data_IF_633180203444
#
_entry.id   IF_633180203444
#
_cell.length_a   1.000
_cell.length_b   1.000
_cell.length_c   1.000
_cell.angle_alpha   90.00
_cell.angle_beta   90.00
_cell.angle_gamma   90.00
#
_symmetry.space_group_name_H-M   'P 1'
#
loop_
_entity.id
_entity.type
_entity.pdbx_description
1 polymer ?
#
# COMPACT_ATOMS: atom_id res chain seq x y z
N UNK A 1 -37.18 -5.93 9.95
CA UNK A 1 -35.41 -5.75 9.32
C UNK A 1 -35.07 -6.98 9.25
N UNK A 2 -35.08 -7.85 9.92
CA UNK A 2 -34.23 -9.12 10.30
C UNK A 2 -35.17 -10.52 10.03
N UNK A 3 -36.42 -10.49 10.41
CA UNK A 3 -37.00 -11.49 9.38
C UNK A 3 -37.05 -11.08 7.76
N UNK A 4 -36.78 -10.18 7.09
CA UNK A 4 -36.67 -9.99 5.95
C UNK A 4 -35.41 -10.07 5.53
N UNK A 5 -34.32 -10.57 5.83
CA UNK A 5 -33.12 -10.85 5.45
C UNK A 5 -32.39 -9.43 5.11
N UNK A 6 -32.76 -8.07 5.61
CA UNK A 6 -32.62 -7.21 5.45
C UNK A 6 -31.28 -6.82 6.19
N UNK A 7 -30.04 -6.63 6.00
CA UNK A 7 -29.27 -6.17 6.80
C UNK A 7 -29.35 -4.96 8.18
N UNK A 8 -28.61 -4.84 9.15
CA UNK A 8 -29.09 -3.61 10.11
C UNK A 8 -27.96 -3.32 10.71
N UNK A 9 -26.52 -3.33 9.90
CA UNK A 9 -25.63 -3.09 10.69
C UNK A 9 -24.93 -1.77 9.42
N UNK A 10 -25.45 -1.37 8.85
CA UNK A 10 -25.01 -0.47 7.93
C UNK A 10 -23.88 0.65 8.63
N UNK A 11 -24.64 1.29 9.83
CA UNK A 11 -24.10 2.41 10.60
C UNK A 11 -22.63 1.55 11.23
N UNK A 12 -22.53 0.80 11.63
CA UNK A 12 -21.54 -0.10 11.94
C UNK A 12 -20.70 -0.36 11.06
N UNK A 13 -21.08 -0.81 9.40
CA UNK A 13 -19.88 -0.83 8.40
C UNK A 13 -19.40 0.80 8.34
N UNK A 14 -20.29 1.21 8.19
CA UNK A 14 -19.77 2.87 7.73
C UNK A 14 -19.03 3.67 8.51
N UNK A 15 -19.07 3.34 9.83
CA UNK A 15 -17.86 3.76 10.91
C UNK A 15 -16.50 2.58 10.47
N UNK A 16 -16.47 2.26 9.85
CA UNK A 16 -15.20 1.32 9.37
C UNK A 16 -14.96 2.01 8.03
N UNK A 17 -15.70 2.30 7.31
CA UNK A 17 -15.34 3.05 6.20
C UNK A 17 -14.28 3.98 6.10
N UNK A 18 -13.43 4.01 5.37
CA UNK A 18 -12.69 5.21 4.69
C UNK A 18 -13.01 6.86 4.75
N UNK A 19 -14.53 7.00 4.72
CA UNK A 19 -14.88 8.32 4.60
C UNK A 19 -15.33 8.72 6.08
N UNK A 20 -16.02 7.73 6.71
CA UNK A 20 -16.02 7.95 8.58
C UNK A 20 -14.60 7.98 9.06
N UNK A 21 -13.49 7.10 8.54
CA UNK A 21 -12.09 7.58 9.00
C UNK A 21 -11.49 9.13 8.56
N UNK A 22 -12.03 9.45 7.58
CA UNK A 22 -11.58 10.80 6.94
C UNK A 22 -12.06 11.06 7.97
N UNK A 23 -13.36 11.66 8.40
CA UNK A 23 -14.40 12.21 8.93
C UNK A 23 -13.66 12.64 10.81
N UNK A 24 -13.79 11.56 10.93
CA UNK A 24 -13.60 10.94 12.69
C UNK A 24 -11.98 11.30 13.14
N UNK A 25 -11.26 10.83 12.07
CA UNK A 25 -9.46 10.93 12.55
C UNK A 25 -8.51 11.70 11.97
N UNK A 26 -9.70 12.44 10.78
CA UNK A 26 -8.55 13.51 9.84
C UNK A 26 -9.42 14.91 10.04
N UNK A 27 -10.49 15.12 10.58
CA UNK A 27 -11.23 16.00 10.93
C UNK A 27 -12.10 16.42 9.62
N UNK A 28 -12.06 15.48 8.24
CA UNK A 28 -12.91 15.79 7.26
C UNK A 28 -13.94 16.28 7.54
N UNK A 29 -14.80 17.47 7.41
CA UNK A 29 -16.29 17.47 7.67
C UNK A 29 -16.58 17.33 6.09
N UNK A 30 -16.18 16.94 4.71
CA UNK A 30 -16.26 17.34 3.18
C UNK A 30 -16.27 15.70 3.20
N UNK A 31 -16.20 14.44 4.06
CA UNK A 31 -16.19 13.50 4.06
C UNK A 31 -17.57 12.98 4.04
N UNK A 32 -18.46 12.00 2.72
CA UNK A 32 -19.76 11.47 2.48
C UNK A 32 -20.21 10.59 3.96
N UNK A 33 -21.26 11.17 4.83
CA UNK A 33 -21.91 10.95 5.35
C UNK A 33 -23.28 9.91 4.45
N UNK A 34 -24.48 9.52 5.39
CA UNK A 34 -25.42 8.41 4.42
C UNK A 34 -26.17 9.65 3.94
N UNK A 35 -26.59 10.57 4.45
CA UNK A 35 -27.31 11.41 3.03
C UNK A 35 -26.61 12.46 2.28
N UNK A 36 -25.39 12.53 1.58
CA UNK A 36 -24.23 12.63 0.48
C UNK A 36 -24.71 10.95 -0.31
N UNK A 37 -25.12 10.19 0.15
CA UNK A 37 -25.23 8.81 -1.08
C UNK A 37 -26.37 8.45 -1.38
N UNK A 38 -27.22 9.15 -0.11
CA UNK A 38 -29.05 8.74 -0.26
C UNK A 38 -30.34 9.76 -0.20
N UNK A 39 -29.59 11.11 -0.16
CA UNK A 39 -30.32 12.49 -0.52
C UNK A 39 -30.58 12.80 0.89
N UNK A 40 -31.64 13.46 1.32
CA UNK A 40 -32.09 13.96 2.32
C UNK A 40 -33.21 14.15 2.12
N UNK A 41 -34.45 13.69 1.63
CA UNK A 41 -36.04 13.69 1.70
C UNK A 41 -36.24 12.62 1.02
N UNK A 42 -36.56 11.61 1.28
CA UNK A 42 -37.10 10.48 1.26
C UNK A 42 -36.22 9.32 0.49
N UNK A 43 -35.57 9.27 1.58
CA UNK A 43 -34.48 7.98 0.85
C UNK A 43 -34.75 6.82 0.18
N UNK A 44 -35.54 6.63 -0.86
CA UNK A 44 -35.74 5.51 -1.97
C UNK A 44 -34.10 5.14 -1.61
N UNK A 45 -33.90 3.52 -1.77
CA UNK A 45 -32.62 2.91 -1.62
C UNK A 45 -32.28 3.12 -3.20
N UNK A 46 -30.87 3.77 -3.35
CA UNK A 46 -30.76 3.79 -4.90
C UNK A 46 -30.19 2.67 -5.63
N UNK A 47 -31.00 2.17 -6.63
CA UNK A 47 -31.49 0.96 -7.46
C UNK A 47 -29.92 0.96 -8.18
N UNK A 48 -28.90 -0.37 -8.16
CA UNK A 48 -28.23 -0.67 -8.14
C UNK A 48 -27.05 0.23 -9.45
N UNK A 49 -27.71 0.56 -10.08
CA UNK A 49 -27.51 1.41 -11.17
C UNK A 49 -27.28 2.94 -10.93
N UNK A 50 -27.85 3.69 -9.65
CA UNK A 50 -28.01 4.25 -9.37
C UNK A 50 -26.36 4.97 -8.51
N UNK A 51 -25.85 3.66 -7.84
CA UNK A 51 -24.83 3.72 -6.66
C UNK A 51 -24.00 3.99 -7.33
N UNK A 52 -23.24 3.51 -8.72
CA UNK A 52 -22.19 4.29 -9.55
C UNK A 52 -22.23 5.25 -9.45
N UNK A 53 -23.16 6.39 -10.18
CA UNK A 53 -23.60 7.80 -10.13
C UNK A 53 -23.10 8.37 -9.19
N UNK A 54 -23.70 7.79 -7.95
CA UNK A 54 -23.67 8.63 -6.73
C UNK A 54 -21.74 8.88 -6.28
N UNK A 55 -21.17 7.46 -6.54
CA UNK A 55 -19.86 7.37 -6.36
C UNK A 55 -19.27 8.73 -7.15
N UNK A 56 -19.44 8.69 -8.39
CA UNK A 56 -18.79 9.74 -9.55
C UNK A 56 -19.23 10.85 -9.55
N UNK A 57 -19.86 11.46 -8.30
CA UNK A 57 -20.26 12.83 -8.50
C UNK A 57 -19.01 13.62 -7.51
N UNK A 58 -18.14 12.76 -6.77
CA UNK A 58 -16.90 13.07 -6.62
C UNK A 58 -15.87 12.61 -7.12
N UNK A 59 -15.65 11.06 -7.25
CA UNK A 59 -14.76 10.07 -7.97
C UNK A 59 -15.18 9.93 -9.45
N UNK A 60 -15.07 11.25 -9.68
CA UNK A 60 -15.46 11.30 -11.44
C UNK A 60 -14.21 10.85 -12.26
N UNK A 61 -13.10 11.33 -12.32
CA UNK A 61 -11.87 10.34 -12.98
C UNK A 61 -11.61 8.87 -12.47
N UNK A 62 -12.11 8.36 -11.73
CA UNK A 62 -12.16 6.95 -11.21
C UNK A 62 -13.31 6.10 -12.21
N UNK A 63 -14.62 7.11 -11.94
CA UNK A 63 -15.94 6.67 -12.75
C UNK A 63 -15.81 6.20 -14.18
N UNK A 64 -15.04 7.58 -14.90
CA UNK A 64 -14.43 7.59 -15.87
C UNK A 64 -13.51 6.81 -16.69
N UNK A 65 -12.15 6.16 -16.02
CA UNK A 65 -11.45 5.51 -16.28
C UNK A 65 -12.27 3.94 -16.46
N UNK A 66 -13.21 3.75 -15.37
CA UNK A 66 -13.52 2.41 -15.35
C UNK A 66 -15.05 2.26 -16.65
N UNK A 67 -15.73 3.19 -16.95
CA UNK A 67 -16.68 2.96 -17.77
C UNK A 67 -15.88 2.82 -18.89
N UNK A 68 -14.95 3.50 -19.62
CA UNK A 68 -14.08 3.19 -20.60
C UNK A 68 -13.47 1.95 -20.71
N UNK A 69 -13.18 1.30 -19.48
CA UNK A 69 -12.37 0.27 -19.43
C UNK A 69 -13.10 -1.03 -20.12
N UNK A 70 -12.16 -2.10 -20.32
CA UNK A 70 -12.59 -3.47 -21.25
C UNK A 70 -14.03 -4.10 -19.97
N UNK A 71 -13.03 -3.74 -18.16
CA UNK A 71 -13.96 -4.59 -17.68
C UNK A 71 -15.37 -4.12 -17.32
N UNK A 72 -16.22 -3.20 -17.48
CA UNK A 72 -17.29 -2.25 -17.78
C UNK A 72 -17.81 -2.88 -18.95
N UNK A 73 -17.68 -3.14 -19.86
CA UNK A 73 -17.89 -4.34 -20.81
C UNK A 73 -18.41 -5.86 -20.32
N UNK A 74 -17.40 -6.30 -20.12
CA UNK A 74 -17.42 -7.76 -19.30
C UNK A 74 -18.46 -7.77 -17.98
N UNK A 75 -18.82 -6.78 -17.48
CA UNK A 75 -19.97 -6.52 -16.16
C UNK A 75 -21.14 -6.71 -16.09
N UNK A 76 -21.23 -5.48 -17.65
CA UNK A 76 -22.98 -5.40 -18.63
C UNK A 76 -22.96 -7.32 -19.03
N UNK A 77 -22.23 -7.76 -19.83
CA UNK A 77 -22.48 -9.29 -20.05
C UNK A 77 -22.85 -10.15 -19.21
N UNK A 78 -21.93 -10.08 -18.08
CA UNK A 78 -22.09 -11.24 -16.59
C UNK A 78 -23.68 -10.81 -16.12
N UNK A 79 -23.98 -9.31 -16.46
CA UNK A 79 -25.51 -9.25 -15.62
C UNK A 79 -26.17 -9.27 -16.53
N UNK A 80 -26.12 -9.31 -17.65
CA UNK A 80 -27.60 -9.69 -18.69
C UNK A 80 -27.54 -11.38 -18.53
N UNK A 81 -26.21 -11.95 -18.41
CA UNK A 81 -26.27 -13.72 -18.31
C UNK A 81 -27.23 -13.73 -16.66
N UNK A 82 -27.26 -13.40 -15.46
CA UNK A 82 -27.40 -13.20 -14.24
C UNK A 82 -28.86 -13.18 -14.45
N UNK A 83 -29.13 -11.78 -15.07
CA UNK A 83 -30.74 -11.27 -14.86
C UNK A 83 -32.19 -12.17 -15.70
N UNK A 84 -31.09 -13.18 -16.72
CA UNK A 84 -31.65 -14.03 -17.41
C UNK A 84 -31.75 -15.69 -16.78
N UNK A 85 -31.44 -15.25 -15.48
CA UNK A 85 -31.31 -16.53 -14.70
C UNK A 85 -30.26 -18.00 -14.68
N UNK A 86 -29.37 -16.97 -15.38
CA UNK A 86 -27.82 -18.04 -15.49
C UNK A 86 -27.17 -18.17 -14.25
N UNK A 87 -26.07 -19.08 -13.94
CA UNK A 87 -25.42 -19.14 -12.69
C UNK A 87 -24.26 -18.76 -13.36
N UNK A 88 -22.84 -18.71 -12.07
CA UNK A 88 -21.78 -18.90 -12.75
C UNK A 88 -21.20 -19.83 -12.89
N UNK A 89 -22.08 -21.05 -12.45
CA UNK A 89 -21.02 -22.40 -12.33
C UNK A 89 -22.20 -23.19 -14.17
N UNK A 90 -22.80 -22.24 -14.47
CA UNK A 90 -22.90 -22.49 -16.23
C UNK A 90 -21.55 -22.56 -16.90
N UNK A 91 -20.82 -22.00 -16.53
CA UNK A 91 -19.36 -21.24 -17.67
C UNK A 91 -18.09 -21.31 -16.84
N UNK A 92 -18.45 -21.81 -14.81
CA UNK A 92 -17.18 -21.59 -14.66
C UNK A 92 -17.08 -23.20 -13.81
N UNK A 93 -15.97 -23.60 -13.77
CA UNK A 93 -15.98 -25.38 -13.27
C UNK A 93 -15.20 -25.13 -11.83
N UNK A 94 -14.59 -23.54 -11.92
CA UNK A 94 -13.80 -23.84 -10.34
C UNK A 94 -14.49 -23.49 -9.24
N UNK A 95 -13.63 -22.81 -8.28
CA UNK A 95 -14.40 -21.96 -6.52
C UNK A 95 -15.34 -20.88 -7.37
N UNK A 96 -15.53 -20.06 -8.44
CA UNK A 96 -16.36 -19.09 -8.77
C UNK A 96 -17.45 -19.67 -9.30
N UNK A 97 -17.50 -21.21 -9.45
CA UNK A 97 -18.97 -21.58 -10.11
C UNK A 97 -19.66 -21.47 -9.22
N UNK A 98 -19.43 -21.29 -7.39
CA UNK A 98 -19.76 -21.31 -6.46
C UNK A 98 -20.42 -19.92 -5.97
N UNK A 99 -20.27 -19.23 -6.64
CA UNK A 99 -20.65 -17.81 -6.33
C UNK A 99 -21.60 -17.35 -6.49
N UNK A 100 -22.72 -16.75 -5.58
CA UNK A 100 -23.69 -16.39 -5.34
C UNK A 100 -24.24 -14.76 -5.58
N UNK A 101 -23.52 -14.22 -6.72
CA UNK A 101 -23.58 -13.21 -7.23
C UNK A 101 -24.83 -13.02 -7.62
N UNK A 102 -26.13 -11.45 -7.85
CA UNK A 102 -27.26 -11.81 -8.48
C UNK A 102 -26.74 -10.27 -9.51
N UNK A 103 -25.73 -9.71 -9.16
CA UNK A 103 -25.22 -8.47 -9.78
C UNK A 103 -24.16 -7.76 -9.63
N UNK A 104 -23.14 -7.71 -10.51
CA UNK A 104 -21.95 -6.79 -10.25
C UNK A 104 -22.55 -4.97 -10.46
N UNK A 105 -22.09 -4.45 -9.34
CA UNK A 105 -21.97 -3.09 -9.35
C UNK A 105 -20.71 -2.25 -9.25
N UNK A 106 -20.40 -1.53 -10.28
CA UNK A 106 -19.30 -0.51 -10.64
C UNK A 106 -18.70 -0.40 -9.40
N UNK A 107 -18.62 0.16 -8.40
CA UNK A 107 -17.75 0.44 -7.53
C UNK A 107 -17.82 -0.63 -6.15
N UNK A 108 -18.90 -0.76 -6.06
CA UNK A 108 -19.24 -1.40 -4.77
C UNK A 108 -18.97 -3.18 -4.69
N UNK A 109 -18.64 -3.19 -5.89
CA UNK A 109 -18.04 -5.05 -6.38
C UNK A 109 -16.68 -4.99 -5.31
N UNK A 110 -16.01 -4.07 -5.75
CA UNK A 110 -14.77 -3.85 -4.92
C UNK A 110 -14.63 -3.42 -3.51
N UNK A 111 -15.14 -1.84 -3.70
CA UNK A 111 -15.11 -1.48 -2.57
C UNK A 111 -15.92 -1.56 -1.72
N UNK A 112 -17.25 -2.43 -1.67
CA UNK A 112 -18.54 -2.41 -0.26
C UNK A 112 -19.06 -1.16 -0.35
N UNK A 113 -20.18 -0.70 -0.03
CA UNK A 113 -21.09 0.53 -0.49
C UNK A 113 -21.04 1.00 1.03
N UNK A 114 -21.43 0.24 2.25
CA UNK A 114 -21.30 0.73 3.62
C UNK A 114 -20.31 0.80 4.32
N UNK A 115 -19.17 -0.34 4.00
CA UNK A 115 -18.01 -0.42 4.50
C UNK A 115 -16.90 -0.12 3.60
N UNK A 116 -17.45 1.09 2.73
CA UNK A 116 -16.09 1.67 1.62
C UNK A 116 -14.46 1.07 2.04
N UNK A 117 -14.43 0.59 1.30
CA UNK A 117 -12.85 -0.10 1.31
C UNK A 117 -11.68 0.92 0.47
N UNK A 118 -10.06 1.71 1.17
CA UNK A 118 -9.68 1.97 0.54
C UNK A 118 -8.75 0.74 -0.39
N UNK A 119 -8.82 0.90 -1.63
CA UNK A 119 -7.79 0.23 -2.75
C UNK A 119 -6.35 -0.02 -1.98
N UNK A 120 -6.00 -1.46 -1.65
CA UNK A 120 -5.12 -1.61 -0.99
C UNK A 120 -4.37 -3.34 -1.74
N UNK A 121 -3.04 -3.30 -1.93
CA UNK A 121 -2.40 -4.03 -2.26
C UNK A 121 -3.05 -5.38 -1.94
N UNK A 122 -3.66 -5.83 -1.47
CA UNK A 122 -4.44 -7.38 -1.36
C UNK A 122 -5.50 -7.51 -2.13
N UNK A 123 -6.42 -6.29 -2.45
CA UNK A 123 -7.51 -6.04 -3.34
C UNK A 123 -7.23 -6.37 -4.92
N UNK A 124 -5.66 -6.64 -5.50
CA UNK A 124 -5.25 -6.53 -6.87
C UNK A 124 -4.65 -8.66 -6.95
N UNK A 125 -4.41 -9.01 -5.94
CA UNK A 125 -4.57 -10.55 -5.97
C UNK A 125 -3.48 -11.35 -5.94
N UNK A 126 -2.36 -10.62 -6.01
CA UNK A 126 -1.06 -11.21 -6.33
C UNK A 126 0.16 -10.78 -4.51
N UNK A 127 -0.55 -10.88 -3.98
CA UNK A 127 0.30 -10.93 -2.46
C UNK A 127 1.88 -11.61 -2.53
N UNK A 128 2.90 -10.98 -2.27
CA UNK A 128 4.23 -12.32 -1.81
C UNK A 128 3.60 -12.56 -0.44
N UNK A 129 4.33 -14.17 -0.07
CA UNK A 129 4.58 -14.72 1.10
C UNK A 129 4.68 -14.21 1.93
N UNK A 130 5.09 -12.96 1.60
CA UNK A 130 5.50 -12.22 3.34
C UNK A 130 5.44 -10.66 2.55
N UNK A 131 4.72 -9.58 3.60
CA UNK A 131 4.80 -8.28 3.13
C UNK A 131 5.60 -7.36 3.48
N UNK A 132 6.88 -8.26 4.06
CA UNK A 132 8.08 -7.31 4.46
C UNK A 132 8.92 -7.36 2.77
N UNK A 133 8.49 -8.31 1.98
CA UNK A 133 9.20 -8.05 0.91
C UNK A 133 8.76 -7.13 0.05
N UNK A 134 7.46 -6.41 0.19
CA UNK A 134 7.10 -5.09 -0.36
C UNK A 134 8.54 -3.56 -0.12
N UNK A 135 8.74 -3.86 0.77
CA UNK A 135 10.03 -2.69 0.95
C UNK A 135 11.62 -3.35 1.42
N UNK A 136 11.84 -4.30 1.58
CA UNK A 136 12.97 -4.69 2.06
C UNK A 136 13.46 -5.39 1.51
N UNK A 137 13.05 -6.18 0.25
CA UNK A 137 13.08 -7.24 -0.80
C UNK A 137 13.06 -6.46 -2.07
N UNK A 138 13.63 -5.67 -2.46
CA UNK A 138 13.69 -4.98 -3.25
C UNK A 138 13.21 -5.37 -4.80
N UNK A 139 12.01 -5.29 -5.84
CA UNK A 139 11.98 -6.12 -6.62
C UNK A 139 12.46 -5.40 -8.08
N UNK A 140 13.45 -5.88 -8.73
CA UNK A 140 13.25 -5.48 -10.35
C UNK A 140 15.06 -5.15 -10.66
N UNK A 141 15.05 -4.77 -11.91
CA UNK A 141 16.44 -4.26 -12.07
C UNK A 141 17.05 -3.09 -11.10
N UNK A 142 16.55 -2.38 -11.06
CA UNK A 142 16.60 -0.68 -10.30
C UNK A 142 16.70 -1.02 -8.41
N UNK A 143 17.16 -2.74 -8.22
CA UNK A 143 16.85 -2.85 -6.27
C UNK A 143 18.34 -2.73 -6.25
N UNK A 144 19.35 -3.11 -7.68
CA UNK A 144 20.70 -3.38 -7.42
C UNK A 144 21.35 -2.37 -7.58
N UNK A 145 20.67 -0.96 -7.65
CA UNK A 145 21.74 0.58 -8.04
C UNK A 145 22.50 1.01 -7.00
N UNK A 146 22.04 0.44 -5.61
CA UNK A 146 22.25 0.63 -4.33
C UNK A 146 22.42 -0.95 -4.04
N UNK A 147 23.53 -0.76 -3.12
CA UNK A 147 24.01 -2.69 -2.66
C UNK A 147 23.26 -1.86 -1.01
N UNK A 148 22.85 -2.79 -0.78
CA UNK A 148 22.23 -2.89 1.08
C UNK A 148 23.49 -3.36 1.43
N UNK A 149 23.72 -2.53 2.64
CA UNK A 149 25.06 -3.33 3.82
C UNK A 149 24.96 -4.48 3.97
N UNK A 150 25.77 -5.76 4.12
CA UNK A 150 25.55 -7.00 4.29
C UNK A 150 24.62 -7.44 5.54
N UNK A 151 25.44 -6.96 6.50
CA UNK A 151 24.95 -6.95 7.81
C UNK A 151 23.70 -6.30 8.53
N UNK A 152 23.00 -5.65 7.46
CA UNK A 152 21.62 -4.80 7.17
C UNK A 152 20.46 -5.95 6.61
N UNK A 153 21.37 -6.35 5.76
CA UNK A 153 20.13 -7.61 4.86
C UNK A 153 20.44 -8.81 6.02
N UNK A 154 21.28 -9.13 6.28
CA UNK A 154 21.30 -10.53 6.94
C UNK A 154 20.46 -10.18 8.44
N UNK A 155 20.40 -9.03 9.18
CA UNK A 155 19.67 -8.50 10.22
C UNK A 155 17.74 -8.95 9.69
N UNK A 156 17.71 -8.65 8.48
CA UNK A 156 16.48 -8.29 7.96
C UNK A 156 15.90 -9.97 7.23
N UNK A 157 16.61 -10.66 6.54
CA UNK A 157 16.22 -12.27 7.13
C UNK A 157 16.14 -12.65 7.77
N UNK A 158 17.29 -12.83 9.06
CA UNK A 158 16.93 -13.13 10.21
C UNK A 158 15.27 -12.90 11.20
N UNK A 159 15.14 -11.58 10.94
CA UNK A 159 13.97 -11.22 11.53
C UNK A 159 13.43 -11.96 10.78
N UNK A 160 12.94 -12.07 9.20
CA UNK A 160 11.99 -12.11 8.60
C UNK A 160 11.94 -14.15 8.71
N UNK A 161 12.43 -14.84 8.70
CA UNK A 161 12.23 -16.13 8.75
C UNK A 161 12.31 -16.40 10.50
N UNK A 162 12.35 -15.61 11.26
CA UNK A 162 11.91 -16.05 13.05
C UNK A 162 10.03 -15.72 12.97
N UNK A 163 9.76 -14.71 11.76
CA UNK A 163 8.72 -14.21 12.23
C UNK A 163 8.22 -15.64 11.59
N UNK A 164 8.61 -16.14 9.80
CA UNK A 164 8.19 -17.18 9.48
C UNK A 164 8.17 -18.28 10.06
N UNK A 165 9.45 -18.97 11.11
CA UNK A 165 9.02 -19.77 12.09
C UNK A 165 8.08 -19.32 13.14
N UNK A 166 7.61 -18.44 13.73
CA UNK A 166 6.72 -18.15 14.64
C UNK A 166 5.22 -18.33 14.28
N UNK A 167 5.09 -17.74 12.26
CA UNK A 167 3.75 -18.10 12.11
C UNK A 167 3.43 -19.48 11.80
N UNK A 168 4.62 -20.55 11.10
CA UNK A 168 4.23 -21.57 11.04
C UNK A 168 4.20 -22.51 12.77
N UNK A 169 4.54 -22.53 13.47
CA UNK A 169 4.35 -22.75 14.93
C UNK A 169 2.82 -22.47 15.26
N UNK A 170 2.34 -21.29 14.77
CA UNK A 170 0.96 -21.39 15.10
C UNK A 170 0.12 -22.00 14.05
N UNK A 171 0.48 -22.79 13.15
CA UNK A 171 0.20 -23.07 11.85
C UNK A 171 -0.86 -22.41 11.26
N UNK A 172 -0.27 -21.33 10.98
CA UNK A 172 -1.14 -19.87 10.33
C UNK A 172 -0.44 -20.51 8.71
N UNK A 173 -1.70 -20.22 7.72
CA UNK A 173 -1.12 -20.40 5.92
C UNK A 173 -2.24 -19.43 5.55
N UNK A 174 -1.99 -19.20 4.35
CA UNK A 174 -2.45 -18.04 3.46
C UNK A 174 -3.19 -16.76 4.23
N UNK A 175 -4.15 -16.26 3.74
CA UNK A 175 -4.58 -15.19 4.05
C UNK A 175 -4.10 -15.06 6.12
N UNK A 176 -4.60 -15.61 7.08
CA UNK A 176 -4.38 -15.86 8.02
C UNK A 176 -2.87 -15.52 8.72
N UNK A 177 -2.19 -16.23 7.53
CA UNK A 177 0.09 -15.75 7.71
C UNK A 177 0.28 -14.68 7.37
N UNK A 178 -0.54 -13.98 6.32
CA UNK A 178 -0.24 -12.48 5.68
C UNK A 178 -0.50 -11.78 6.75
N UNK A 179 -1.99 -11.93 7.10
CA UNK A 179 -2.42 -10.70 8.54
C UNK A 179 -1.76 -10.92 9.59
N UNK A 180 -1.17 -11.93 10.41
CA UNK A 180 -0.82 -11.70 11.21
C UNK A 180 0.68 -11.20 10.89
N UNK A 181 1.14 -11.26 9.85
CA UNK A 181 3.45 -10.98 9.25
C UNK A 181 2.35 -9.49 9.59
N UNK A 182 1.30 -8.89 8.63
CA UNK A 182 1.76 -7.25 8.96
C UNK A 182 1.46 -7.37 10.26
N UNK A 183 0.58 -7.51 11.26
CA UNK A 183 0.54 -7.10 12.21
C UNK A 183 1.89 -7.48 13.01
N UNK A 184 2.45 -7.97 12.90
CA UNK A 184 3.82 -8.14 13.96
C UNK A 184 5.00 -7.45 12.62
N UNK A 185 4.75 -7.18 11.55
CA UNK A 185 5.70 -6.02 11.24
C UNK A 185 5.27 -4.56 11.77
N UNK A 186 4.31 -4.21 12.06
CA UNK A 186 3.48 -3.04 12.73
C UNK A 186 4.06 -2.90 14.06
N UNK A 187 4.06 -3.95 14.78
CA UNK A 187 4.05 -3.80 16.05
C UNK A 187 5.57 -3.99 16.18
N UNK A 188 6.79 -4.25 15.46
CA UNK A 188 8.17 -3.92 15.56
C UNK A 188 8.66 -2.63 16.30
N UNK A 189 9.47 -2.89 17.42
CA UNK A 189 9.65 -1.40 18.04
C UNK A 189 10.74 -0.52 16.90
N UNK A 190 11.41 -0.75 16.25
CA UNK A 190 12.06 -0.17 14.77
C UNK A 190 10.77 0.52 14.16
N UNK A 191 10.05 0.23 13.63
CA UNK A 191 8.59 0.70 13.53
C UNK A 191 7.82 1.98 14.07
N UNK A 192 7.26 0.89 15.03
CA UNK A 192 6.76 1.86 16.17
C UNK A 192 7.15 2.93 16.66
N UNK A 193 8.23 3.16 16.96
CA UNK A 193 9.05 4.33 17.99
C UNK A 193 9.35 5.43 16.99
N UNK A 194 9.35 5.22 15.83
CA UNK A 194 9.37 6.09 14.92
C UNK A 194 8.54 6.52 13.91
N UNK A 195 8.16 8.39 14.38
CA UNK A 195 7.14 8.72 13.87
C UNK A 195 6.84 8.67 12.35
N UNK A 196 8.27 8.82 11.93
CA UNK A 196 8.24 8.74 10.00
C UNK A 196 7.90 7.79 9.43
N UNK A 197 7.77 6.26 10.39
CA UNK A 197 7.41 4.83 10.17
C UNK A 197 6.32 4.49 10.28
N UNK A 198 5.56 6.15 11.43
CA UNK A 198 4.11 5.07 12.07
C UNK A 198 3.25 4.67 10.68
N UNK A 199 3.26 5.66 10.10
CA UNK A 199 1.99 5.24 8.71
C UNK A 199 2.64 4.71 7.98
N UNK A 200 3.40 4.02 7.69
CA UNK A 200 4.20 3.25 6.46
C UNK A 200 3.53 2.09 5.76
N UNK A 201 3.07 1.69 6.84
CA UNK A 201 1.69 0.64 5.80
C UNK A 201 0.65 1.20 5.13
N UNK A 202 0.03 2.45 6.09
CA UNK A 202 -0.80 3.26 5.62
C UNK A 202 -0.23 4.16 4.30
N UNK A 203 0.91 4.30 4.06
CA UNK A 203 1.44 5.09 2.73
C UNK A 203 1.42 4.28 1.41
N UNK A 204 1.96 3.02 1.79
CA UNK A 204 2.27 2.20 0.51
C UNK A 204 1.27 1.26 0.06
N UNK A 205 -0.06 1.25 1.33
CA UNK A 205 -1.23 0.90 0.88
C UNK A 205 -0.94 -1.20 1.22
N UNK A 206 0.12 -1.10 2.00
CA UNK A 206 -0.07 -2.62 2.66
C UNK A 206 -1.10 -2.80 3.56
N UNK A 207 -1.90 -3.33 3.43
CA UNK A 207 -3.16 -3.43 4.05
C UNK A 207 -3.48 -4.87 4.10
N UNK A 208 -4.47 -5.58 4.85
CA UNK A 208 -4.43 -6.63 5.43
C UNK A 208 -5.72 -7.24 4.62
N UNK A 209 -5.76 -8.38 4.38
CA UNK A 209 -7.18 -8.70 3.66
C UNK A 209 -8.26 -8.62 3.62
N UNK A 210 -8.36 -7.78 4.87
CA UNK A 210 -9.62 -7.71 5.39
C UNK A 210 -9.53 -6.09 6.23
N UNK A 211 -10.97 -5.47 6.46
CA UNK A 211 -10.89 -4.26 7.39
C UNK A 211 -12.01 -4.96 8.25
N UNK A 212 -11.60 -4.05 9.58
CA UNK A 212 -12.02 -4.66 10.94
C UNK A 212 -12.11 -3.55 11.90
N UNK A 213 -13.37 -2.93 12.35
CA UNK A 213 -13.49 -2.27 13.80
C UNK A 213 -14.67 -2.74 14.80
N UNK A 214 -13.83 -2.36 15.81
CA UNK A 214 -14.65 -3.47 17.10
C UNK A 214 -14.87 -5.19 16.36
N UNK A 215 -16.43 -5.20 16.12
CA UNK A 215 -16.25 -6.56 15.59
C UNK A 215 -17.05 -6.98 14.40
N UNK A 216 -16.77 -5.99 13.67
CA UNK A 216 -17.12 -6.18 12.48
C UNK A 216 -16.04 -6.19 11.19
N UNK A 217 -16.16 -7.11 10.36
CA UNK A 217 -14.64 -7.58 9.85
C UNK A 217 -15.90 -8.09 8.47
N UNK A 218 -14.86 -6.68 7.49
CA UNK A 218 -15.24 -7.38 6.22
C UNK A 218 -14.32 -7.20 5.04
N UNK A 219 -14.26 -8.05 4.29
CA UNK A 219 -13.41 -8.79 3.49
C UNK A 219 -12.89 -8.37 2.61
N UNK A 220 -12.00 -8.04 1.96
CA UNK A 220 -11.24 -7.10 0.75
C UNK A 220 -11.89 -8.42 -0.35
N UNK A 221 -12.43 -7.63 -1.86
CA UNK A 221 -12.94 -8.63 -2.78
C UNK A 221 -11.56 -8.54 -3.59
N UNK A 222 -11.21 -9.36 -3.85
CA UNK A 222 -9.44 -9.77 -5.19
C UNK A 222 -9.80 -9.91 -6.23
N UNK A 223 -8.91 -9.45 -7.22
CA UNK A 223 -9.09 -9.77 -8.71
C UNK A 223 -9.20 -11.64 -9.02
N UNK A 224 -8.66 -11.98 -7.88
CA UNK A 224 -8.21 -13.73 -7.82
C UNK A 224 -9.60 -14.24 -7.64
N UNK A 225 -10.44 -13.65 -7.04
CA UNK A 225 -11.66 -14.44 -6.36
C UNK A 225 -12.45 -14.68 -7.52
N UNK A 226 -12.45 -13.40 -8.80
CA UNK A 226 -13.17 -14.09 -10.11
C UNK A 226 -12.66 -13.73 -11.48
N UNK A 227 -11.05 -13.82 -11.03
CA UNK A 227 -10.41 -14.26 -12.37
C UNK A 227 -9.08 -15.32 -11.88
N UNK A 228 -9.40 -16.09 -13.23
CA UNK A 228 -7.71 -17.17 -12.52
C UNK A 228 -6.37 -16.23 -13.64
N UNK A 229 -5.27 -15.40 -12.52
CA UNK A 229 -4.36 -14.99 -13.08
C UNK A 229 -4.40 -14.17 -14.23
N UNK A 230 -5.17 -12.67 -14.61
CA UNK A 230 -5.48 -12.00 -15.78
C UNK A 230 -3.56 -11.21 -15.70
N UNK A 231 -3.41 -11.14 -16.89
CA UNK A 231 -2.02 -10.76 -17.17
C UNK A 231 -1.79 -9.31 -16.37
N UNK A 232 -3.24 -8.11 -16.53
CA UNK A 232 -3.20 -7.14 -15.86
C UNK A 232 -2.93 -7.15 -14.64
N UNK A 233 -3.73 -7.76 -13.64
CA UNK A 233 -3.28 -8.02 -12.19
C UNK A 233 -2.15 -8.22 -11.76
N UNK A 234 -1.33 -9.50 -12.20
CA UNK A 234 -0.11 -9.26 -12.15
C UNK A 234 0.97 -8.30 -12.34
N UNK A 235 1.09 -7.81 -13.50
CA UNK A 235 1.34 -6.37 -14.14
C UNK A 235 1.35 -5.47 -13.27
N UNK A 236 -0.11 -4.66 -13.04
CA UNK A 236 -0.01 -3.76 -12.11
C UNK A 236 0.47 -4.19 -10.70
N UNK A 237 0.60 -5.54 -10.39
CA UNK A 237 1.18 -5.48 -8.80
C UNK A 237 2.17 -5.29 -8.74
N UNK A 238 3.25 -6.05 -10.31
CA UNK A 238 4.61 -5.91 -10.36
C UNK A 238 5.10 -4.70 -10.58
N UNK A 239 3.79 -3.37 -10.93
CA UNK A 239 4.90 -2.10 -11.54
C UNK A 239 4.44 -1.41 -9.80
N UNK A 240 3.24 -1.65 -8.98
CA UNK A 240 3.15 -1.09 -8.10
C UNK A 240 4.66 -1.28 -6.86
N UNK A 241 4.75 -3.02 -6.81
CA UNK A 241 5.66 -3.44 -5.85
C UNK A 241 6.83 -2.95 -6.13
N UNK A 242 7.31 -2.72 -7.26
CA UNK A 242 8.96 -1.76 -7.98
C UNK A 242 8.76 -0.63 -7.72
N UNK A 243 8.14 0.17 -7.86
CA UNK A 243 8.13 1.36 -7.71
C UNK A 243 8.08 1.59 -5.60
N UNK A 244 6.94 0.79 -5.39
CA UNK A 244 6.92 1.34 -3.44
C UNK A 244 8.42 0.79 -3.10
N UNK A 245 8.68 -0.19 -3.39
CA UNK A 245 10.38 -0.93 -3.14
C UNK A 245 10.99 -0.05 -3.37
N UNK A 246 11.33 0.71 -4.17
CA UNK A 246 12.12 1.91 -4.36
C UNK A 246 11.86 3.16 -3.77
N UNK A 247 10.70 3.48 -3.59
CA UNK A 247 10.51 5.08 -2.86
C UNK A 247 10.90 4.47 -1.22
N UNK A 248 10.19 3.20 -0.78
CA UNK A 248 10.81 2.79 0.73
C UNK A 248 12.10 2.72 0.58
N UNK A 249 12.45 2.24 -0.34
CA UNK A 249 14.56 2.37 -0.02
C UNK A 249 15.13 3.58 0.34
N UNK A 250 14.58 4.53 -0.77
CA UNK A 250 15.09 5.87 -1.28
C UNK A 250 15.24 6.35 0.25
N UNK A 251 14.05 6.56 0.60
CA UNK A 251 13.15 6.97 1.81
C UNK A 251 14.19 6.79 3.39
N UNK A 252 14.02 5.76 3.70
CA UNK A 252 15.36 4.76 4.34
C UNK A 252 16.93 5.55 4.49
N UNK A 253 17.12 5.66 3.22
CA UNK A 253 18.74 6.05 3.00
C UNK A 253 18.51 7.59 3.58
N UNK A 254 17.49 8.29 2.53
CA UNK A 254 17.59 9.86 2.92
C UNK A 254 17.42 10.11 4.40
N UNK A 255 16.44 8.86 5.48
CA UNK A 255 16.12 9.41 6.83
C UNK A 255 17.66 9.25 7.46
N UNK A 256 18.61 8.36 7.22
CA UNK A 256 19.46 7.57 7.84
C UNK A 256 20.52 9.31 7.77
N UNK A 257 20.35 9.87 6.68
CA UNK A 257 21.56 10.70 5.93
C UNK A 257 20.81 12.33 7.08
N UNK A 258 19.58 12.43 6.97
CA UNK A 258 19.06 13.36 7.83
C UNK A 258 19.67 13.18 8.83
N UNK A 259 19.44 11.85 9.92
CA UNK A 259 19.30 12.05 11.34
C UNK A 259 21.01 12.16 11.42
N UNK A 260 22.09 12.03 10.04
CA UNK A 260 23.23 12.65 10.47
C UNK A 260 23.42 13.66 10.52
N UNK A 261 22.40 14.68 10.48
CA UNK A 261 22.51 15.98 10.51
C UNK A 261 23.21 16.64 9.03
N UNK A 262 23.08 15.88 7.30
CA UNK A 262 23.02 16.10 6.45
C UNK A 262 22.15 16.84 5.36
N UNK A 263 22.32 17.65 4.60
CA UNK A 263 21.53 18.30 3.70
C UNK A 263 20.70 16.94 2.70
N UNK A 264 19.18 17.11 2.60
CA UNK A 264 19.08 16.08 1.88
C UNK A 264 17.28 16.88 1.01
N UNK A 265 17.37 17.81 0.39
CA UNK A 265 16.45 18.70 0.01
C UNK A 265 16.36 18.08 -1.22
N UNK A 266 17.40 17.58 -2.01
CA UNK A 266 17.13 17.21 -3.22
C UNK A 266 16.81 16.16 -3.21
N UNK A 267 16.91 15.22 -2.75
CA UNK A 267 16.52 13.64 -1.99
C UNK A 267 15.19 13.96 -1.92
N UNK A 268 14.39 14.40 -1.01
CA UNK A 268 13.29 14.83 -0.58
C UNK A 268 11.90 15.09 -1.74
N UNK A 269 12.67 16.18 -2.59
CA UNK A 269 11.64 16.69 -3.57
C UNK A 269 11.39 15.44 -4.41
N UNK A 270 12.41 14.52 -4.80
CA UNK A 270 12.21 13.50 -5.61
C UNK A 270 11.72 12.30 -5.53
N UNK A 271 11.38 12.03 -4.06
CA UNK A 271 10.91 11.66 -3.24
C UNK A 271 9.26 11.70 -3.13
N UNK A 272 8.83 12.73 -3.10
CA UNK A 272 7.47 13.45 -3.10
C UNK A 272 7.45 13.56 -4.63
N UNK A 273 8.12 13.67 -5.70
CA UNK A 273 7.47 13.29 -7.09
C UNK A 273 7.61 11.93 -7.56
N UNK A 274 8.23 10.87 -6.84
CA UNK A 274 7.90 9.63 -7.09
C UNK A 274 6.84 9.12 -6.15
N UNK A 275 6.09 9.86 -5.56
CA UNK A 275 4.99 8.89 -4.35
C UNK A 275 4.33 10.20 -5.10
N UNK A 276 4.03 11.07 -5.91
CA UNK A 276 2.63 11.62 -6.48
C UNK A 276 2.46 10.45 -7.48
N UNK A 277 3.45 10.02 -8.51
CA UNK A 277 3.56 9.33 -9.46
C UNK A 277 3.30 7.89 -9.12
N UNK A 278 3.32 7.38 -7.77
CA UNK A 278 2.85 6.22 -7.16
C UNK A 278 1.28 6.38 -6.99
N UNK A 279 0.40 7.63 -6.76
CA UNK A 279 -0.70 7.96 -6.79
C UNK A 279 -1.30 7.64 -7.57
N UNK A 280 -0.83 8.24 -8.53
CA UNK A 280 -1.62 8.51 -10.19
C UNK A 280 -1.60 7.12 -10.55
N UNK A 281 -0.41 6.01 -10.80
CA UNK A 281 -0.06 4.63 -10.94
C UNK A 281 -1.20 3.95 -10.43
N UNK A 282 -2.04 4.08 -8.98
CA UNK A 282 -2.44 3.17 -8.18
C UNK A 282 -3.84 3.52 -8.77
N UNK A 283 -4.46 5.05 -9.08
CA UNK A 283 -5.55 5.00 -9.32
C UNK A 283 -6.10 4.38 -11.08
N UNK A 284 -4.56 3.92 -11.85
CA UNK A 284 -4.75 3.55 -13.17
C UNK A 284 -5.35 2.45 -12.99
N UNK A 285 -5.91 1.25 -12.22
CA UNK A 285 -6.42 0.46 -11.63
C UNK A 285 -7.83 0.29 -12.61
N UNK A 286 -8.28 1.25 -12.25
CA UNK A 286 -9.77 1.65 -13.54
C UNK A 286 -9.84 1.24 -14.79
N UNK A 287 -8.75 1.60 -15.19
CA UNK A 287 -8.41 1.11 -16.60
C UNK A 287 -8.61 0.24 -17.12
N UNK A 288 -8.16 -0.61 -16.21
CA UNK A 288 -7.78 -2.26 -16.77
C UNK A 288 -6.97 -2.61 -17.69
N UNK A 289 -5.81 -1.66 -18.07
CA UNK A 289 -5.33 -1.84 -19.06
C UNK A 289 -3.59 -1.31 -18.59
N UNK A 290 -2.43 -2.07 -19.97
CA UNK A 290 -1.69 -1.94 -19.06
C UNK A 290 -0.62 -0.89 -19.28
N UNK A 291 -0.97 0.02 -20.17
CA UNK A 291 0.08 0.88 -21.51
C UNK A 291 0.05 2.00 -20.50
N UNK A 292 -0.86 2.64 -19.92
CA UNK A 292 -0.56 4.14 -18.94
C UNK A 292 -0.26 3.84 -17.60
N UNK A 293 -0.45 2.66 -17.10
CA UNK A 293 -0.09 1.69 -15.91
C UNK A 293 2.09 1.83 -16.34
N UNK A 294 1.97 1.09 -17.22
CA UNK A 294 3.70 0.85 -17.25
C UNK A 294 4.32 2.25 -17.88
N UNK A 295 3.66 3.16 -18.20
CA UNK A 295 4.13 4.51 -18.33
C UNK A 295 4.47 5.42 -17.38
N UNK A 296 3.50 5.23 -16.25
CA UNK A 296 3.23 5.97 -14.81
C UNK A 296 4.55 5.34 -13.90
N UNK A 297 4.40 4.49 -13.99
CA UNK A 297 5.47 3.41 -13.45
C UNK A 297 6.58 3.77 -13.63
N UNK A 298 7.41 3.78 -14.95
CA UNK A 298 8.84 4.66 -15.63
C UNK A 298 8.85 5.77 -15.35
N UNK A 299 7.74 6.70 -15.32
CA UNK A 299 7.72 8.16 -14.34
C UNK A 299 8.59 8.24 -12.93
N UNK A 300 7.54 7.28 -12.33
CA UNK A 300 7.85 6.91 -10.66
C UNK A 300 9.03 6.78 -10.68
N UNK A 301 9.55 5.63 -11.35
CA UNK A 301 10.38 5.07 -11.08
C UNK A 301 11.88 5.81 -11.54
N UNK A 302 12.36 6.72 -12.23
CA UNK A 302 12.90 7.56 -12.81
C UNK A 302 13.16 8.69 -11.42
N UNK A 303 11.91 9.36 -10.68
CA UNK A 303 11.97 9.93 -9.47
C UNK A 303 12.62 9.26 -8.70
N UNK A 304 12.25 8.22 -8.18
CA UNK A 304 12.66 6.97 -7.30
C UNK A 304 13.98 6.99 -7.29
N UNK A 305 14.82 6.87 -8.55
CA UNK A 305 16.01 7.01 -8.56
C UNK A 305 16.92 7.44 -8.74
N UNK A 306 16.39 8.64 -8.88
CA UNK A 306 16.59 10.26 -8.77
C UNK A 306 16.98 10.29 -7.30
N UNK A 307 15.76 10.04 -6.74
CA UNK A 307 15.54 10.16 -5.15
C UNK A 307 16.89 9.52 -4.28
N UNK A 308 16.81 8.05 -4.76
CA UNK A 308 18.17 6.92 -4.29
C UNK A 308 19.27 7.64 -4.48
N UNK A 309 19.52 8.41 -5.34
CA UNK A 309 20.93 8.48 -5.57
C UNK A 309 21.67 9.85 -5.01
N UNK A 310 20.42 10.41 -4.82
CA UNK A 310 20.38 11.78 -4.18
C UNK A 310 20.84 11.60 -2.93
N UNK A 311 19.96 11.09 -2.02
CA UNK A 311 20.09 9.81 -0.34
C UNK A 311 21.46 9.32 -0.42
N UNK A 312 21.96 8.04 -1.47
CA UNK A 312 23.32 7.32 -1.13
C UNK A 312 24.24 8.82 -1.03
N UNK A 313 24.42 10.21 -2.28
CA UNK A 313 25.36 10.85 -1.64
C UNK A 313 25.11 11.58 -0.57
N UNK A 314 23.96 12.14 -0.21
CA UNK A 314 24.35 12.90 1.31
C UNK A 314 24.74 12.23 2.44
N UNK A 315 24.28 10.40 2.32
CA UNK A 315 24.98 9.40 3.23
C UNK A 315 26.22 9.47 3.12
N UNK A 316 26.78 9.40 2.02
CA UNK A 316 28.55 8.94 1.58
C UNK A 316 29.31 10.59 2.61
N UNK A 317 28.73 11.59 2.28
CA UNK A 317 29.06 12.81 2.68
C UNK A 317 28.76 12.46 4.37
N UNK A 318 28.18 12.64 4.91
CA UNK A 318 27.52 11.59 6.31
C UNK A 318 29.10 10.92 6.78
N UNK A 319 29.24 9.89 5.84
CA UNK A 319 30.10 9.22 6.25
C UNK A 319 32.00 9.74 6.28
N UNK A 320 31.96 10.35 5.47
CA UNK A 320 32.96 11.36 5.29
C UNK A 320 33.34 12.35 6.38
N UNK A 321 32.39 13.08 6.31
CA UNK A 321 32.60 13.63 7.77
C UNK A 321 33.02 13.52 8.96
N UNK A 322 32.65 12.03 9.34
CA UNK A 322 32.61 11.21 10.54
C UNK A 322 34.00 10.85 10.73
N UNK A 323 34.24 10.40 9.12
CA UNK A 323 35.79 9.92 9.07
C UNK A 323 36.95 10.73 9.28
N UNK A 324 36.78 12.05 8.77
CA UNK A 324 37.06 13.39 8.71
C UNK A 324 37.38 13.63 10.33
N UNK A 325 36.35 13.49 10.79
CA UNK A 325 36.19 13.87 12.95
C UNK A 325 36.89 13.25 13.21
N UNK A 326 37.19 11.86 13.24
CA UNK A 326 38.18 10.86 13.73
C UNK A 326 39.18 11.31 13.47
N UNK A 327 39.57 11.65 12.09
CA UNK A 327 41.48 11.87 12.28
C UNK A 327 41.80 13.21 12.49
N UNK A 328 40.45 14.23 12.82
CA UNK A 328 40.94 15.40 13.09
C UNK A 328 41.42 15.55 15.25
N UNK A 329 40.51 14.82 15.67
CA UNK A 329 40.21 14.35 17.42
C UNK A 329 41.62 13.40 17.18
N UNK A 330 41.99 12.53 16.62
CA UNK A 330 42.95 11.53 16.91
C UNK A 330 44.36 12.61 16.65
N UNK A 331 44.67 13.63 15.59
CA UNK A 331 45.50 14.44 15.91
C UNK A 331 45.67 15.54 16.80
N UNK A 332 44.45 15.97 17.33
CA UNK A 332 44.74 16.79 18.18
C UNK A 332 44.69 16.29 19.87
N UNK A 333 44.37 14.82 20.20
CA UNK A 333 44.43 14.03 21.08
C UNK A 333 46.26 13.43 20.93
N UNK A 334 46.92 13.76 19.72
CA UNK A 334 48.45 13.45 20.15
C UNK A 334 49.04 14.88 20.47
N UNK A 335 48.84 15.66 19.87
CA UNK A 335 48.71 16.91 20.18
C UNK A 335 48.82 17.60 21.89
N UNK A 336 47.49 16.72 22.59
CA UNK A 336 47.48 17.67 23.70
C UNK A 336 48.51 16.56 24.54
N UNK A 337 48.69 15.19 24.59
CA UNK A 337 49.25 14.24 24.99
C UNK A 337 50.91 14.69 25.25
N UNK A 338 51.76 15.20 23.68
CA UNK A 338 52.55 15.72 23.75
C UNK A 338 52.73 16.60 24.30
N UNK A 339 51.90 17.79 24.75
CA UNK A 339 52.06 19.13 25.29
C UNK A 339 51.90 18.74 26.94
N UNK A 340 50.83 17.56 27.38
CA UNK A 340 51.33 17.27 28.57
C UNK A 340 52.79 16.54 28.61
N UNK A 341 53.41 15.47 28.16
CA UNK A 341 54.60 15.02 28.27
C UNK A 341 55.64 16.29 28.47
N UNK A 342 55.63 17.29 27.24
CA UNK A 342 56.27 18.64 27.26
C UNK A 342 56.43 19.57 29.00
N UNK A 343 55.01 19.47 29.42
CA UNK A 343 55.10 20.00 30.77
C UNK A 343 55.32 19.58 32.01
N UNK A 344 55.35 18.01 31.85
CA UNK A 344 55.97 17.06 33.03
C UNK A 344 57.45 17.29 32.86
N UNK A 345 58.16 16.84 31.87
CA UNK A 345 59.43 16.71 31.13
C UNK A 345 60.45 18.21 31.49
N UNK A 346 59.61 19.17 31.63
CA UNK A 346 60.16 20.16 31.95
C UNK A 346 60.19 21.01 33.06
#
# INVERSE_FOLDING_TARGET
>A
MAPYGIATDQFARWRISVHAKAMFEKDDLSAPTCNDCHGNHGATPPGVKSVSFVCGNCHGREAELFRASKKAGGWAQHNELLGSGGKCGDCHDDARAKLTMTQFSDCVTCHENHAVVRPSVAMIGVLPDVPCAFCHEGAGALATLVAEPAKKASHYREMRDALLAAAAQQHLTGDARFDWLVDQAQSLPTHRNRPEFARLFEKFRIGKTHYAFGKVKVAIRRCGDCHISGDFAKSYSDATRSLTSMIARAERIQLAAHRGGVETRNARAELDGAIDNQIELETLVHTFGTTEVQKKQTEGLGHARAALLSAQKSLDELGYRRRGLFVALGIIMAVLVALAMKIRSG
#
